data_IF_488131549600
#
_entry.id   IF_488131549600
#
_cell.length_a   1.000
_cell.length_b   1.000
_cell.length_c   1.000
_cell.angle_alpha   90.00
_cell.angle_beta   90.00
_cell.angle_gamma   90.00
#
_symmetry.space_group_name_H-M   'P 1'
#
loop_
_entity.id
_entity.type
_entity.pdbx_description
1 polymer ?
#
# COMPACT_ATOMS: atom_id res chain seq x y z
N UNK A 1 14.59 -12.64 7.16
CA UNK A 1 13.70 -12.44 7.49
C UNK A 1 12.60 -12.16 5.89
N UNK A 2 11.53 -13.41 6.19
CA UNK A 2 10.91 -12.98 5.29
C UNK A 2 9.74 -11.94 5.43
N UNK A 3 8.75 -10.77 4.12
CA UNK A 3 7.99 -11.04 4.85
C UNK A 3 6.53 -11.29 4.36
N UNK A 4 5.70 -11.85 5.84
CA UNK A 4 4.92 -12.88 5.22
C UNK A 4 3.26 -11.71 4.98
N UNK A 5 3.15 -10.61 5.84
CA UNK A 5 2.01 -9.96 5.68
C UNK A 5 2.19 -8.15 5.55
N UNK A 6 1.77 -7.91 4.52
CA UNK A 6 1.52 -6.34 4.16
C UNK A 6 0.07 -5.78 4.95
N UNK A 7 0.45 -4.89 6.00
CA UNK A 7 -0.86 -4.00 6.42
C UNK A 7 -0.80 -2.96 6.52
N UNK A 8 -1.43 -1.71 6.46
CA UNK A 8 -2.43 -0.50 6.07
C UNK A 8 -2.44 -0.23 6.93
N UNK A 9 -2.16 1.50 7.04
CA UNK A 9 -2.91 2.56 8.58
C UNK A 9 -3.96 2.75 7.54
N UNK A 10 -5.14 3.37 8.53
CA UNK A 10 -6.32 3.73 8.30
C UNK A 10 -6.58 5.12 7.13
N UNK A 11 -5.39 6.15 7.32
CA UNK A 11 -4.85 7.06 6.41
C UNK A 11 -4.24 6.62 5.01
N UNK A 12 -4.19 5.47 5.19
CA UNK A 12 -3.78 4.91 4.07
C UNK A 12 -4.40 4.05 3.23
N UNK A 13 -5.57 3.38 3.54
CA UNK A 13 -6.99 3.09 3.18
C UNK A 13 -7.74 4.58 2.82
N UNK A 14 -7.86 5.61 3.78
CA UNK A 14 -8.40 6.38 2.55
C UNK A 14 -7.60 7.25 1.29
N UNK A 15 -6.86 7.03 1.41
CA UNK A 15 -6.19 7.12 0.16
C UNK A 15 -6.40 6.21 -0.84
N UNK A 16 -6.14 5.29 -0.33
CA UNK A 16 -6.44 4.22 -1.55
C UNK A 16 -7.65 4.00 -1.85
N UNK A 17 -8.93 4.47 -1.54
CA UNK A 17 -10.37 4.64 -1.73
C UNK A 17 -10.47 5.44 -2.65
N UNK A 18 -10.08 6.82 -2.41
CA UNK A 18 -9.92 7.92 -3.61
C UNK A 18 -9.14 7.37 -4.51
N UNK A 19 -8.19 6.61 -4.83
CA UNK A 19 -7.70 6.00 -6.30
C UNK A 19 -8.41 5.03 -6.35
N UNK A 20 -9.52 4.44 -5.75
CA UNK A 20 -10.53 3.26 -6.68
C UNK A 20 -11.18 3.56 -6.90
N UNK A 21 -11.72 5.22 -6.82
CA UNK A 21 -12.99 5.82 -7.10
C UNK A 21 -11.87 6.31 -8.59
N UNK A 22 -10.98 7.46 -8.54
CA UNK A 22 -10.37 7.71 -9.77
C UNK A 22 -10.06 6.78 -11.02
N UNK A 23 -9.46 6.02 -10.41
CA UNK A 23 -8.66 4.93 -11.62
C UNK A 23 -9.85 4.06 -11.85
N UNK A 24 -10.82 3.87 -11.50
CA UNK A 24 -11.45 2.26 -11.47
C UNK A 24 -10.54 1.10 -11.22
N UNK A 25 -9.54 0.87 -10.62
CA UNK A 25 -8.83 0.23 -9.84
C UNK A 25 -9.39 -0.74 -8.77
N UNK A 26 -10.16 -1.97 -8.89
CA UNK A 26 -10.95 -2.64 -7.56
C UNK A 26 -9.82 -3.29 -6.54
N UNK A 27 -8.37 -3.64 -7.13
CA UNK A 27 -7.57 -4.41 -6.41
C UNK A 27 -6.92 -3.52 -5.37
N UNK A 28 -6.52 -4.00 -4.11
CA UNK A 28 -5.97 -3.33 -3.39
C UNK A 28 -4.33 -3.50 -3.61
N UNK A 29 -3.65 -4.66 -3.77
CA UNK A 29 -2.54 -5.17 -4.06
C UNK A 29 -1.75 -4.31 -5.31
N UNK A 30 -2.87 -4.16 -6.65
CA UNK A 30 -2.30 -3.28 -7.49
C UNK A 30 -1.95 -2.08 -6.92
N UNK A 31 -2.93 -1.32 -6.57
CA UNK A 31 -2.99 -0.09 -5.88
C UNK A 31 -1.50 0.34 -5.17
N UNK A 32 -1.54 -1.05 -4.46
CA UNK A 32 -0.08 -1.05 -3.33
C UNK A 32 1.02 -0.86 -3.64
N UNK A 33 1.36 -1.66 -4.87
CA UNK A 33 2.19 -2.00 -5.66
C UNK A 33 2.57 -0.38 -6.42
N UNK A 34 1.60 0.06 -7.12
CA UNK A 34 1.94 1.47 -7.72
C UNK A 34 2.39 2.59 -7.11
N UNK A 35 1.59 2.13 -5.83
CA UNK A 35 2.06 3.50 -4.78
C UNK A 35 3.69 3.13 -4.27
N UNK A 36 4.24 1.96 -4.17
CA UNK A 36 5.16 1.49 -3.74
C UNK A 36 6.20 2.23 -4.98
N UNK A 37 5.99 1.46 -6.33
CA UNK A 37 7.17 1.65 -7.08
C UNK A 37 6.98 3.15 -7.03
N UNK A 38 6.41 3.88 -6.91
CA UNK A 38 6.30 5.20 -7.24
C UNK A 38 6.87 6.02 -6.11
N UNK A 39 6.99 5.69 -5.02
CA UNK A 39 8.07 5.71 -3.68
C UNK A 39 9.21 5.44 -3.84
N UNK A 40 9.54 4.44 -4.56
CA UNK A 40 10.71 3.70 -4.90
C UNK A 40 11.23 4.62 -6.04
N UNK A 41 11.05 5.25 -6.66
CA UNK A 41 11.31 6.15 -8.09
C UNK A 41 11.35 7.60 -7.25
N UNK A 42 11.08 8.06 -6.11
CA UNK A 42 11.19 9.25 -5.78
C UNK A 42 12.52 9.71 -5.20
N UNK A 43 13.12 10.58 -5.60
CA UNK A 43 14.40 11.19 -5.22
C UNK A 43 14.57 11.76 -3.23
N UNK A 44 13.59 12.10 -2.94
CA UNK A 44 13.15 12.96 -1.48
C UNK A 44 13.51 11.45 -0.82
N UNK A 45 13.82 11.78 0.24
CA UNK A 45 13.83 10.84 1.40
C UNK A 45 12.35 10.59 1.90
N UNK A 46 11.83 9.66 1.87
CA UNK A 46 10.71 9.53 3.10
C UNK A 46 10.38 10.66 4.27
N UNK A 47 9.70 11.59 4.41
CA UNK A 47 9.02 11.93 5.64
C UNK A 47 8.83 10.92 6.87
N UNK A 48 9.63 11.33 8.09
CA UNK A 48 10.06 10.48 9.35
C UNK A 48 8.48 10.54 10.13
N UNK A 49 7.93 9.19 9.66
CA UNK A 49 5.93 9.15 10.48
C UNK A 49 6.36 8.14 10.77
N UNK A 50 5.27 7.88 11.93
CA UNK A 50 5.38 6.70 13.10
C UNK A 50 4.55 5.95 11.77
N UNK A 51 5.08 4.36 12.11
CA UNK A 51 4.32 2.58 11.02
C UNK A 51 3.10 2.79 11.78
N UNK A 52 1.68 3.40 11.55
CA UNK A 52 0.36 3.02 11.97
C UNK A 52 -0.03 1.99 11.49
N UNK A 53 -0.34 0.18 11.88
CA UNK A 53 -1.29 -0.31 11.09
C UNK A 53 -2.29 -0.71 11.70
N UNK A 54 -3.11 0.42 11.89
CA UNK A 54 -4.77 0.21 12.57
C UNK A 54 -5.55 -0.27 11.74
N UNK A 55 -5.68 -0.63 9.93
CA UNK A 55 -6.40 -0.53 9.28
C UNK A 55 -7.25 -2.05 9.18
N UNK A 56 -8.10 -2.21 8.51
CA UNK A 56 -8.81 -3.95 8.29
C UNK A 56 -8.55 -4.15 6.85
N UNK A 57 -7.41 -3.47 6.60
CA UNK A 57 -6.82 -4.14 5.00
C UNK A 57 -5.57 -4.68 5.26
N UNK A 58 -5.55 -5.88 4.98
CA UNK A 58 -3.82 -6.80 5.16
C UNK A 58 -4.07 -7.90 4.09
N UNK A 59 -3.25 -8.38 3.50
CA UNK A 59 -2.46 -8.78 2.76
C UNK A 59 -1.59 -9.87 3.02
N UNK A 60 -1.23 -11.25 2.49
CA UNK A 60 -0.08 -11.74 2.61
C UNK A 60 0.52 -11.00 1.44
N UNK A 61 1.72 -11.55 1.66
CA UNK A 61 3.29 -11.13 0.61
C UNK A 61 2.76 -11.80 -0.52
N UNK A 62 3.04 -13.16 -0.55
CA UNK A 62 2.20 -13.50 -1.76
C UNK A 62 1.16 -12.62 -2.42
N UNK A 63 0.50 -12.55 -2.32
CA UNK A 63 -1.03 -11.65 -3.09
C UNK A 63 -0.15 -10.34 -3.64
N UNK A 64 0.48 -9.63 -2.38
CA UNK A 64 1.08 -8.47 -3.07
C UNK A 64 1.53 -8.69 -3.78
N UNK A 65 2.96 -9.64 -4.04
CA UNK A 65 3.78 -9.66 -5.04
C UNK A 65 3.49 -10.17 -6.48
N UNK A 66 2.15 -11.05 -5.89
CA UNK A 66 1.52 -11.71 -7.69
C UNK A 66 1.94 -13.02 -7.91
N UNK A 67 2.57 -13.50 -6.68
CA UNK A 67 2.86 -14.79 -6.72
C UNK A 67 1.07 -15.73 -6.70
#
# INVERSE_FOLDING_TARGET
MSIEHVRLSEKAKQQLITLKRRTGIDNWNVLCRWAFCLSLAEKAVPPHEDIITDSSIEMTWKTFSGD
#
